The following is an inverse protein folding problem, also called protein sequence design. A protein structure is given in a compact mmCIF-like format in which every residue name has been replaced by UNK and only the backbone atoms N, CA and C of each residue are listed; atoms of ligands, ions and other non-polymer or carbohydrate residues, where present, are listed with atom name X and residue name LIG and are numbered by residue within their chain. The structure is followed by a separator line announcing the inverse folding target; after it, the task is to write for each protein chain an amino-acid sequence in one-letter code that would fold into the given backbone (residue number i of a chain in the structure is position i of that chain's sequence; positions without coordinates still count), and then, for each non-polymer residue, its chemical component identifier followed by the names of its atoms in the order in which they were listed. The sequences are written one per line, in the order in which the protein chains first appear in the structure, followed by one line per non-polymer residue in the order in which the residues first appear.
data_IF_278510193430
#
_entry.id   IF_278510193430
#
_cell.length_a   1.000
_cell.length_b   1.000
_cell.length_c   1.000
_cell.angle_alpha   90.00
_cell.angle_beta   90.00
_cell.angle_gamma   90.00
#
_symmetry.space_group_name_H-M   'P 1'
#
loop_
_entity.id
_entity.type
_entity.pdbx_description
1 polymer ?
#
# COMPACT_ATOMS: atom_id res chain seq x y z
N UNK A 1 -13.66 16.94 -1.11
CA UNK A 1 -12.14 17.06 -1.09
C UNK A 1 -11.99 15.37 -1.06
N UNK A 2 -11.86 14.57 -2.52
CA UNK A 2 -11.88 13.21 -2.14
C UNK A 2 -9.87 12.84 -2.59
N UNK A 3 -9.29 12.94 -0.73
CA UNK A 3 -8.59 12.99 -1.07
C UNK A 3 -7.67 11.74 -1.16
N UNK A 4 -6.65 11.00 -1.34
CA UNK A 4 -6.11 9.56 -1.78
C UNK A 4 -5.34 9.52 -0.54
N UNK A 5 -5.39 7.96 0.36
CA UNK A 5 -4.19 7.68 1.13
C UNK A 5 -4.06 6.59 0.57
N UNK A 6 -2.81 6.23 1.83
CA UNK A 6 -2.53 4.66 1.64
C UNK A 6 -2.49 4.37 3.20
N UNK A 7 -3.90 3.50 3.44
CA UNK A 7 -4.10 2.89 4.49
C UNK A 7 -3.09 2.06 4.72
N UNK A 8 -2.56 1.72 5.93
CA UNK A 8 -1.85 0.68 6.25
C UNK A 8 -2.27 -0.06 7.80
N UNK A 9 -2.51 -1.70 7.63
CA UNK A 9 -2.93 -1.98 8.84
C UNK A 9 -2.01 -3.24 9.52
N UNK A 10 -1.83 -3.34 10.30
CA UNK A 10 -0.79 -4.28 11.10
C UNK A 10 -1.49 -4.93 12.27
N UNK A 11 -1.92 -6.35 11.95
CA UNK A 11 -2.56 -7.13 12.63
C UNK A 11 -1.60 -8.64 13.09
N UNK A 12 -2.23 -9.48 14.07
CA UNK A 12 -1.62 -10.69 13.85
C UNK A 12 -2.12 -11.43 12.86
N UNK A 13 -1.13 -12.00 12.59
CA UNK A 13 -1.14 -13.58 11.12
C UNK A 13 -2.14 -14.22 11.02
N UNK A 14 -2.63 -14.97 12.17
CA UNK A 14 -4.00 -15.54 12.69
C UNK A 14 -5.30 -14.88 12.22
N UNK A 15 -5.63 -13.09 12.54
CA UNK A 15 -6.69 -12.41 11.36
C UNK A 15 -6.41 -12.48 10.13
N UNK A 16 -5.46 -13.09 9.38
CA UNK A 16 -5.48 -12.68 7.98
C UNK A 16 -7.15 -13.14 7.20
N UNK A 17 -7.56 -13.98 7.89
CA UNK A 17 -8.80 -14.98 7.22
C UNK A 17 -10.12 -13.27 7.34
N UNK A 18 -10.05 -13.19 8.67
CA UNK A 18 -11.34 -11.94 8.87
C UNK A 18 -11.03 -10.75 8.46
N UNK A 19 -9.61 -10.22 8.44
CA UNK A 19 -9.25 -9.01 7.50
C UNK A 19 -9.18 -9.07 6.19
N UNK A 20 -9.27 -10.04 5.35
CA UNK A 20 -9.65 -10.08 3.72
C UNK A 20 -11.10 -10.02 3.66
N UNK A 21 -11.65 -10.72 4.46
CA UNK A 21 -12.73 -10.71 4.43
C UNK A 21 -13.62 -9.40 4.71
N UNK A 22 -13.18 -8.73 5.60
CA UNK A 22 -13.92 -7.72 6.04
C UNK A 22 -13.75 -6.43 5.01
N UNK A 23 -12.12 -6.66 4.50
CA UNK A 23 -11.96 -5.24 3.57
C UNK A 23 -12.70 -5.91 2.21
N UNK A 24 -12.63 -6.95 1.47
CA UNK A 24 -14.19 -7.17 0.35
C UNK A 24 -15.08 -6.80 0.71
N UNK A 25 -15.74 -6.98 1.94
CA UNK A 25 -17.37 -6.69 2.66
C UNK A 25 -17.67 -5.07 1.83
N UNK A 26 -16.45 -4.02 2.97
CA UNK A 26 -16.69 -3.11 3.19
C UNK A 26 -15.66 -1.66 1.63
N UNK A 27 -16.12 -2.77 0.18
CA UNK A 27 -15.66 -1.86 -1.07
C UNK A 27 -13.99 -2.03 -1.66
N UNK A 28 -13.33 -2.89 -0.57
CA UNK A 28 -11.54 -2.96 -0.76
C UNK A 28 -11.30 -4.05 -1.46
N UNK A 29 -11.30 -4.57 -2.42
CA UNK A 29 -11.19 -5.57 -3.12
C UNK A 29 -9.32 -5.74 -3.55
N UNK A 30 -8.85 -4.77 -3.66
CA UNK A 30 -7.05 -4.66 -4.07
C UNK A 30 -7.25 -4.30 -3.42
N UNK A 31 -5.94 -5.06 -2.41
CA UNK A 31 -4.58 -4.81 -1.25
C UNK A 31 -3.48 -5.63 -1.78
N UNK A 32 -2.44 -5.21 -1.11
CA UNK A 32 -1.28 -5.53 -1.11
C UNK A 32 -1.38 -6.34 0.85
N UNK A 33 -0.48 -7.63 0.83
CA UNK A 33 -0.54 -8.48 2.34
C UNK A 33 1.32 -8.66 1.78
N UNK A 34 1.72 -8.37 3.20
CA UNK A 34 3.14 -9.23 3.78
C UNK A 34 3.32 -9.21 5.15
N UNK A 35 4.31 -10.23 5.26
CA UNK A 35 4.24 -10.35 6.50
C UNK A 35 5.36 -9.92 7.31
N UNK A 36 5.53 -9.60 8.52
CA UNK A 36 6.83 -8.87 9.35
C UNK A 36 6.61 -9.36 10.49
N UNK A 37 7.91 -8.94 11.64
CA UNK A 37 7.68 -9.31 12.92
C UNK A 37 7.68 -8.00 13.82
N UNK A 38 7.07 -8.62 14.89
CA UNK A 38 6.73 -7.70 15.99
C UNK A 38 8.43 -7.51 16.82
N UNK A 39 8.22 -6.31 17.24
CA UNK A 39 9.78 -6.07 17.86
C UNK A 39 9.27 -5.29 19.20
N UNK A 40 8.01 -5.44 20.15
CA UNK A 40 8.12 -5.52 21.63
C UNK A 40 9.02 -6.09 21.93
N UNK A 41 9.03 -5.13 23.07
CA UNK A 41 10.20 -5.69 24.00
C UNK A 41 9.72 -7.08 25.11
N UNK A 42 10.71 -7.73 25.10
CA UNK A 42 10.48 -9.18 26.18
C UNK A 42 9.55 -9.30 26.80
N UNK A 43 10.24 -7.86 28.01
CA UNK A 43 9.82 -7.60 29.19
C UNK A 43 7.93 -7.53 28.90
N UNK A 44 7.32 -6.89 28.45
CA UNK A 44 6.17 -6.74 28.08
C UNK A 44 5.25 -7.82 27.86
N UNK A 45 6.01 -8.53 26.50
CA UNK A 45 5.42 -9.72 25.96
C UNK A 45 5.59 -11.12 27.22
N UNK A 46 6.50 -10.95 27.73
CA UNK A 46 6.88 -12.06 29.23
C UNK A 46 5.79 -11.78 30.07
N UNK A 47 5.60 -10.69 30.39
CA UNK A 47 4.57 -10.34 31.69
C UNK A 47 3.10 -10.76 31.25
N UNK A 48 2.47 -10.62 29.90
CA UNK A 48 1.06 -10.93 29.08
C UNK A 48 1.16 -12.39 28.63
N UNK A 49 2.53 -13.00 28.55
CA UNK A 49 2.80 -14.45 28.25
C UNK A 49 2.10 -14.77 26.58
N UNK A 50 2.52 -13.37 25.71
CA UNK A 50 2.90 -13.47 24.77
C UNK A 50 4.26 -13.80 23.61
N UNK A 51 4.01 -14.27 22.61
CA UNK A 51 5.03 -14.83 22.13
C UNK A 51 5.66 -13.74 20.79
N UNK A 52 6.81 -13.77 20.76
CA UNK A 52 7.02 -13.06 19.36
C UNK A 52 6.00 -13.64 18.14
N UNK A 53 4.98 -12.61 17.93
CA UNK A 53 4.01 -13.21 17.01
C UNK A 53 4.19 -12.82 15.67
N UNK A 54 4.25 -13.32 14.49
CA UNK A 54 4.12 -12.84 13.23
C UNK A 54 3.12 -11.99 13.41
N UNK A 55 3.67 -10.56 12.52
CA UNK A 55 2.57 -9.71 12.13
C UNK A 55 2.18 -9.49 10.47
N UNK A 56 1.12 -9.22 10.27
CA UNK A 56 0.40 -9.10 8.88
C UNK A 56 0.51 -8.03 8.56
N UNK A 57 1.00 -7.59 7.25
CA UNK A 57 0.58 -5.83 7.23
C UNK A 57 -0.79 -6.19 5.84
N UNK A 58 -1.19 -5.07 5.60
CA UNK A 58 -2.27 -5.12 4.61
C UNK A 58 -1.78 -3.39 4.00
N UNK A 59 -1.66 -3.11 3.05
CA UNK A 59 -1.19 -2.21 2.28
C UNK A 59 -2.45 -1.73 1.23
N UNK A 60 -2.76 -0.43 1.10
CA UNK A 60 -4.17 -0.27 0.33
C UNK A 60 -4.40 0.84 0.16
N UNK A 61 -5.27 1.36 -1.65
CA UNK A 61 -5.05 2.89 -1.83
C UNK A 61 -6.96 3.21 -1.49
N UNK A 62 -6.99 4.13 -0.51
CA UNK A 62 -8.28 4.36 -0.24
C UNK A 62 -8.50 6.27 0.02
N UNK A 63 -10.16 5.71 -0.33
CA UNK A 63 -10.91 6.95 -0.43
C UNK A 63 -10.95 7.66 0.84
N UNK A 64 -10.91 9.05 1.33
CA UNK A 64 -11.36 9.66 2.36
C UNK A 64 -12.58 8.96 2.94
N UNK A 65 -13.65 9.33 2.32
CA UNK A 65 -15.25 8.50 2.44
C UNK A 65 -15.16 6.51 3.11
N UNK A 66 -14.04 6.02 2.05
CA UNK A 66 -13.75 4.29 2.50
C UNK A 66 -13.42 4.77 3.31
N UNK A 67 -12.43 5.58 4.04
CA UNK A 67 -11.54 5.58 5.22
C UNK A 67 -12.78 5.91 6.45
N UNK A 68 -13.32 6.61 5.78
CA UNK A 68 -14.42 6.95 7.15
C UNK A 68 -15.38 5.49 7.71
N UNK A 69 -15.92 4.47 6.25
CA UNK A 69 -17.19 3.67 6.58
C UNK A 69 -15.69 2.61 6.99
N UNK A 70 -14.79 1.97 6.99
CA UNK A 70 -13.64 1.03 7.09
C UNK A 70 -12.98 1.54 8.68
N UNK A 71 -13.17 2.31 8.96
CA UNK A 71 -12.95 3.18 10.49
C UNK A 71 -13.70 2.34 11.17
N UNK A 72 -14.89 2.55 11.24
CA UNK A 72 -16.20 2.21 11.80
C UNK A 72 -16.03 0.94 12.16
N UNK A 73 -15.34 0.18 10.97
CA UNK A 73 -16.13 -1.14 11.13
C UNK A 73 -14.43 -2.14 11.79
N UNK A 74 -13.20 -1.18 11.72
CA UNK A 74 -12.08 -1.83 12.57
C UNK A 74 -12.33 -2.05 13.61
N UNK A 75 -13.36 -0.95 14.49
CA UNK A 75 -13.06 -0.29 15.60
C UNK A 75 -14.89 -1.45 15.99
N UNK A 76 -15.42 -1.14 15.77
CA UNK A 76 -16.68 -2.67 15.89
C UNK A 76 -16.64 -3.71 15.60
N UNK A 77 -16.17 -4.23 14.27
CA UNK A 77 -16.14 -5.30 14.14
C UNK A 77 -14.66 -6.15 14.48
N UNK A 78 -13.45 -5.90 13.92
CA UNK A 78 -12.25 -5.79 13.81
C UNK A 78 -11.76 -5.70 15.79
N UNK A 79 -12.08 -4.44 16.04
CA UNK A 79 -11.61 -4.65 17.71
C UNK A 79 -10.31 -3.74 17.74
N UNK A 80 -9.68 -3.04 16.60
CA UNK A 80 -8.48 -2.85 16.06
C UNK A 80 -8.35 -1.85 17.71
N UNK A 81 -9.17 -0.97 18.08
CA UNK A 81 -8.82 -0.05 19.62
C UNK A 81 -8.11 -0.96 20.64
N UNK A 82 -8.66 -2.49 20.39
CA UNK A 82 -8.19 -2.84 21.68
C UNK A 82 -6.41 -3.54 21.78
N UNK A 83 -5.94 -3.20 23.02
CA UNK A 83 -4.55 -3.40 22.89
C UNK A 83 -4.04 -4.53 22.24
N UNK A 84 -3.31 -5.20 21.73
CA UNK A 84 -2.42 -6.16 21.08
C UNK A 84 -3.17 -7.20 20.03
N UNK A 85 -4.36 -6.20 19.94
CA UNK A 85 -4.98 -6.73 17.79
C UNK A 85 -4.55 -6.34 16.90
N UNK A 86 -3.87 -5.08 16.95
CA UNK A 86 -3.13 -4.05 15.65
C UNK A 86 -3.28 -2.94 15.68
N UNK A 87 -2.77 -2.37 14.58
CA UNK A 87 -3.37 -0.85 14.31
C UNK A 87 -3.47 -0.46 12.81
N UNK A 88 -4.16 0.42 12.64
CA UNK A 88 -4.35 1.19 11.38
C UNK A 88 -4.21 2.73 11.47
N UNK A 89 -3.63 3.00 10.05
CA UNK A 89 -3.43 4.69 9.87
C UNK A 89 -3.52 4.66 8.77
N UNK A 90 -3.33 5.92 8.07
CA UNK A 90 -3.75 6.47 6.77
C UNK A 90 -2.29 7.54 6.61
N UNK A 91 -2.06 7.19 5.27
CA UNK A 91 -0.91 8.05 4.90
C UNK A 91 -1.16 9.08 3.25
N UNK A 92 -1.60 10.29 3.54
CA UNK A 92 -2.10 11.18 2.42
C UNK A 92 -0.93 10.85 1.05
N UNK A 93 -1.46 10.66 0.31
CA UNK A 93 -0.62 10.46 -1.12
C UNK A 93 -1.14 11.67 -1.60
N UNK A 94 0.86 12.53 -2.11
CA UNK A 94 0.63 13.50 -3.08
C UNK A 94 0.15 13.18 -4.69
N UNK A 95 0.54 11.65 -4.95
CA UNK A 95 0.09 11.85 -6.33
C UNK A 95 -0.14 10.03 -6.53
N UNK A 96 -0.29 9.88 -7.30
CA UNK A 96 -0.37 8.08 -7.96
C UNK A 96 -0.64 8.19 -9.31
N UNK A 97 0.69 7.62 -10.13
CA UNK A 97 1.13 6.82 -11.51
C UNK A 97 -0.40 6.27 -11.93
N UNK A 98 -0.47 7.39 -13.14
CA UNK A 98 -1.69 6.88 -14.25
C UNK A 98 -2.95 6.59 -13.56
N UNK A 99 -3.46 6.94 -14.78
CA UNK A 99 -4.91 7.21 -14.50
C UNK A 99 -5.69 6.04 -14.20
N UNK A 100 -5.22 4.99 -15.25
CA UNK A 100 -5.90 3.54 -15.37
C UNK A 100 -5.42 2.42 -13.61
N UNK A 101 -4.14 3.10 -13.18
CA UNK A 101 -3.66 2.72 -12.34
C UNK A 101 -4.40 2.47 -11.01
N UNK A 102 -4.95 4.30 -10.89
CA UNK A 102 -5.58 4.80 -10.08
C UNK A 102 -7.01 4.39 -9.87
N UNK A 103 -7.72 3.71 -11.30
CA UNK A 103 -8.98 3.43 -11.02
C UNK A 103 -9.15 2.49 -10.56
N UNK A 104 -7.62 1.16 -11.38
CA UNK A 104 -7.65 -0.47 -10.54
C UNK A 104 -7.89 -0.25 -8.82
N UNK A 105 -7.02 0.55 -8.32
CA UNK A 105 -6.58 1.14 -6.83
C UNK A 105 -7.59 1.10 -6.03
N UNK A 106 -8.74 2.05 -6.56
CA UNK A 106 -9.92 2.85 -6.02
C UNK A 106 -11.01 2.07 -6.32
N UNK A 107 -11.07 1.61 -7.29
CA UNK A 107 -12.51 0.71 -7.92
C UNK A 107 -13.12 0.66 -7.40
N UNK A 108 -14.45 0.42 -6.88
CA UNK A 108 -15.75 0.36 -6.25
C UNK A 108 -15.77 1.37 -5.33
N UNK A 109 -14.67 2.32 -5.69
CA UNK A 109 -14.97 3.86 -4.28
C UNK A 109 -15.41 4.93 -4.66
N UNK A 110 -16.02 5.62 -3.94
CA UNK A 110 -16.60 7.06 -4.45
C UNK A 110 -15.19 7.65 -4.79
N UNK A 111 -15.01 7.79 -5.73
CA UNK A 111 -13.92 9.11 -5.91
C UNK A 111 -14.26 10.12 -6.96
N UNK A 112 -14.52 11.25 -6.24
CA UNK A 112 -14.45 12.18 -7.07
C UNK A 112 -13.09 12.98 -7.79
N UNK A 113 -12.67 13.27 -8.91
CA UNK A 113 -11.42 13.42 -9.30
C UNK A 113 -11.42 14.63 -9.13
N UNK A 114 -10.63 15.43 -8.25
CA UNK A 114 -10.04 16.86 -8.14
C UNK A 114 -8.66 17.43 -8.56
N UNK A 115 -8.42 19.04 -8.88
CA UNK A 115 -7.33 18.81 -9.29
C UNK A 115 -6.22 18.82 -8.20
N UNK A 116 -4.56 18.48 -8.81
CA UNK A 116 -4.02 18.02 -8.02
C UNK A 116 -3.52 19.20 -7.11
N UNK A 117 -3.75 18.55 -5.66
CA UNK A 117 -3.37 19.56 -4.35
C UNK A 117 -1.90 19.93 -4.54
N UNK A 118 -1.56 21.54 -4.28
CA UNK A 118 0.02 22.08 -4.54
C UNK A 118 0.51 21.12 -3.30
N UNK A 119 1.71 20.00 -3.61
CA UNK A 119 2.34 19.84 -2.90
C UNK A 119 3.26 20.70 -1.44
N UNK A 120 2.93 20.18 -0.70
CA UNK A 120 3.37 21.02 0.67
C UNK A 120 4.88 20.61 -0.05
N UNK A 121 5.85 21.91 0.66
CA UNK A 121 7.22 21.88 0.37
C UNK A 121 8.00 21.11 1.07
N UNK A 122 8.22 19.97 0.24
CA UNK A 122 8.93 19.08 1.62
C UNK A 122 10.81 18.60 0.63
N UNK A 123 11.90 18.55 1.41
CA UNK A 123 12.97 18.40 1.31
C UNK A 123 12.78 17.05 0.60
N UNK A 124 12.17 15.78 0.97
CA UNK A 124 12.71 14.74 0.91
C UNK A 124 11.07 14.14 0.48
N UNK A 125 10.86 12.90 -0.78
CA UNK A 125 9.43 11.98 -0.59
C UNK A 125 9.94 10.58 -0.63
N UNK A 126 9.18 10.18 -0.62
CA UNK A 126 8.92 8.55 -0.21
C UNK A 126 8.25 8.08 -1.73
N UNK A 127 8.51 7.52 -2.64
CA UNK A 127 8.49 6.77 -3.79
C UNK A 127 8.23 5.11 -3.44
N UNK A 128 6.83 4.71 -3.34
CA UNK A 128 6.33 3.54 -3.54
C UNK A 128 5.86 3.10 -4.71
N UNK A 129 6.58 2.41 -5.72
CA UNK A 129 6.68 1.57 -6.73
C UNK A 129 6.22 0.02 -6.38
N UNK A 130 4.82 -0.15 -6.92
CA UNK A 130 4.56 -1.54 -6.95
C UNK A 130 4.47 -2.64 -8.19
N UNK A 131 5.61 -3.63 -8.11
CA UNK A 131 5.67 -3.95 -9.63
C UNK A 131 5.50 -5.41 -10.02
N UNK A 132 5.39 -6.02 -10.27
CA UNK A 132 5.24 -8.29 -10.33
C UNK A 132 7.14 -8.53 -9.87
N UNK A 133 7.00 -9.32 -9.38
CA UNK A 133 8.27 -10.24 -8.86
C UNK A 133 9.29 -10.28 -10.01
N UNK A 134 10.69 -9.72 -9.60
CA UNK A 134 11.69 -10.23 -11.03
C UNK A 134 11.84 -8.66 -11.71
N UNK A 135 11.31 -7.47 -11.29
CA UNK A 135 11.41 -6.10 -11.70
C UNK A 135 11.96 -5.30 -11.18
N UNK A 136 12.63 -6.07 -9.88
CA UNK A 136 13.72 -4.93 -8.97
C UNK A 136 14.65 -4.26 -9.79
N UNK A 137 14.97 -4.43 -10.48
CA UNK A 137 16.26 -4.19 -11.01
C UNK A 137 15.96 -3.32 -12.32
N UNK A 138 15.04 -3.59 -12.61
CA UNK A 138 14.41 -2.50 -13.76
C UNK A 138 13.85 -0.96 -13.27
N UNK A 139 13.13 -1.11 -12.23
CA UNK A 139 12.73 0.13 -11.12
C UNK A 139 13.91 0.63 -10.25
N UNK A 140 15.09 0.00 -9.98
CA UNK A 140 16.07 0.20 -9.10
C UNK A 140 17.25 1.08 -10.14
N UNK A 141 17.24 0.40 -11.19
CA UNK A 141 18.21 1.28 -12.55
C UNK A 141 17.22 2.45 -12.81
N UNK A 142 16.20 2.71 -12.69
CA UNK A 142 15.07 3.54 -13.16
C UNK A 142 15.57 4.81 -12.49
N UNK A 143 15.26 4.41 -11.04
CA UNK A 143 15.73 5.16 -9.61
C UNK A 143 17.22 5.40 -9.56
N UNK A 144 18.37 5.06 -10.22
CA UNK A 144 19.68 5.21 -10.02
C UNK A 144 19.59 6.49 -10.74
N UNK A 145 19.81 6.33 -12.33
CA UNK A 145 19.36 7.43 -13.62
C UNK A 145 18.89 8.74 -12.89
N UNK A 146 17.94 8.51 -11.73
CA UNK A 146 17.23 10.02 -11.19
C UNK A 146 17.94 10.16 -9.80
N UNK A 147 18.72 9.30 -9.46
CA UNK A 147 20.38 9.65 -8.27
C UNK A 147 19.26 9.40 -7.09
N UNK A 148 18.81 8.70 -7.08
CA UNK A 148 17.97 7.67 -5.42
C UNK A 148 18.95 6.98 -5.72
N UNK A 149 19.46 7.23 -3.75
CA UNK A 149 20.23 6.23 -3.50
C UNK A 149 20.20 4.81 -2.72
N UNK A 150 18.87 4.50 -3.44
CA UNK A 150 18.37 3.22 -2.88
C UNK A 150 17.28 3.11 -2.35
N UNK A 151 16.74 1.72 -2.37
CA UNK A 151 15.22 1.07 -2.17
C UNK A 151 15.43 0.67 -1.28
N UNK A 152 14.57 -0.06 -0.63
CA UNK A 152 14.05 -1.11 0.54
C UNK A 152 12.36 -2.08 -0.31
N UNK A 153 12.83 -3.46 -0.34
CA UNK A 153 12.21 -4.31 -1.10
C UNK A 153 11.50 -5.04 0.26
N UNK A 154 10.27 -5.02 -0.06
CA UNK A 154 9.22 -5.77 0.60
C UNK A 154 8.38 -6.82 -0.21
N UNK A 155 8.91 -8.01 -0.30
CA UNK A 155 7.82 -9.50 -0.71
C UNK A 155 6.08 -8.97 -0.53
N UNK A 156 5.39 -9.49 -1.61
CA UNK A 156 4.23 -9.04 -0.67
C UNK A 156 3.22 -9.73 -1.39
N UNK A 157 2.15 -9.75 -1.49
CA UNK A 157 0.76 -10.59 -1.96
C UNK A 157 -0.39 -9.60 -2.33
N UNK A 158 -0.68 -9.91 -3.69
CA UNK A 158 -1.29 -8.40 -4.49
C UNK A 158 -3.00 -9.46 -4.31
N UNK A 159 -3.67 -8.44 -4.22
CA UNK A 159 -5.25 -9.12 -4.46
C UNK A 159 -6.35 -8.26 -5.66
N UNK A 160 -7.15 -8.59 -6.20
CA UNK A 160 -7.73 -8.07 -7.49
C UNK A 160 -7.08 -8.33 -8.79
N UNK A 161 -6.84 -9.53 -8.99
CA UNK A 161 -6.26 -9.55 -9.91
C UNK A 161 -7.09 -10.00 -11.37
N UNK A 162 -8.54 -10.26 -11.23
CA UNK A 162 -9.48 -10.13 -11.85
C UNK A 162 -10.16 -8.91 -12.30
N UNK A 163 -9.38 -8.12 -11.16
CA UNK A 163 -10.03 -6.20 -11.63
C UNK A 163 -8.84 -5.53 -12.33
N UNK A 164 -7.97 -6.09 -12.40
CA UNK A 164 -6.38 -5.85 -12.96
C UNK A 164 -7.01 -5.79 -14.56
N UNK A 165 -7.58 -7.26 -15.19
CA UNK A 165 -7.52 -7.35 -16.46
C UNK A 165 -8.75 -6.66 -16.92
N UNK A 166 -9.64 -6.39 -16.37
CA UNK A 166 -10.86 -5.24 -16.36
C UNK A 166 -9.86 -4.28 -16.61
N UNK A 167 -9.19 -2.81 -15.80
CA UNK A 167 -8.81 -1.73 -15.83
C UNK A 167 -7.71 -1.43 -16.48
N UNK A 168 -6.56 -2.61 -16.48
CA UNK A 168 -5.25 -2.27 -17.13
C UNK A 168 -5.37 -2.88 -17.92
N UNK A 169 -6.02 -4.34 -18.63
CA UNK A 169 -6.10 -4.83 -19.67
C UNK A 169 -5.21 -6.03 -19.38
N UNK A 170 -4.21 -6.44 -18.53
CA UNK A 170 -3.43 -7.26 -18.52
C UNK A 170 -3.54 -7.95 -17.33
N UNK A 171 -2.88 -9.14 -17.15
CA UNK A 171 -3.38 -10.12 -16.36
C UNK A 171 -1.76 -9.72 -15.15
N UNK A 172 -2.51 -9.87 -14.19
CA UNK A 172 -1.22 -9.49 -12.76
C UNK A 172 -0.86 -11.02 -12.46
N UNK A 173 -0.06 -10.90 -11.93
CA UNK A 173 0.60 -12.17 -10.72
C UNK A 173 -0.06 -12.08 -9.47
N UNK A 174 -0.15 -12.73 -8.62
CA UNK A 174 -0.18 -12.21 -6.82
C UNK A 174 0.70 -12.17 -6.18
N UNK A 175 2.22 -12.49 -6.88
CA UNK A 175 3.53 -12.09 -6.46
C UNK A 175 3.92 -10.61 -6.61
N UNK A 176 4.08 -9.91 -5.86
CA UNK A 176 4.62 -8.22 -5.53
C UNK A 176 5.76 -8.25 -5.13
N UNK A 177 6.46 -7.10 -5.44
CA UNK A 177 7.83 -6.64 -5.04
C UNK A 177 6.79 -4.60 -5.00
N UNK A 178 6.99 -4.70 -3.32
CA UNK A 178 6.89 -3.06 -3.16
C UNK A 178 8.08 -2.56 -2.76
N UNK A 179 8.64 -1.51 -3.53
CA UNK A 179 9.94 -1.16 -3.14
C UNK A 179 9.90 0.45 -3.14
N UNK A 180 10.23 0.69 -1.98
CA UNK A 180 10.32 1.97 -1.23
C UNK A 180 11.43 2.88 -1.43
N UNK A 181 11.51 3.90 -2.05
CA UNK A 181 12.57 4.89 -2.80
C UNK A 181 12.56 6.14 -1.78
N UNK A 182 13.28 6.72 -1.23
CA UNK A 182 13.47 7.80 -0.62
C UNK A 182 14.36 9.15 -1.53
N UNK A 183 13.77 9.68 -1.73
CA UNK A 183 14.79 10.60 -2.86
C UNK A 183 14.13 12.33 -2.62
N UNK A 184 15.31 13.10 -2.77
CA UNK A 184 15.03 14.60 -2.52
C UNK A 184 14.13 15.29 -3.73
N UNK A 185 12.83 16.20 -3.13
CA UNK A 185 12.00 16.67 -3.96
C UNK A 185 12.36 17.03 -5.11
N UNK A 186 13.42 17.47 -5.04
CA UNK A 186 14.20 18.71 -6.30
C UNK A 186 14.84 17.62 -7.15
N UNK A 187 14.68 16.24 -6.95
CA UNK A 187 15.51 15.21 -7.66
C UNK A 187 14.18 14.45 -8.57
N UNK A 188 12.87 14.82 -8.20
CA UNK A 188 12.23 14.42 -9.32
C UNK A 188 11.77 14.50 -10.75
N UNK A 189 12.85 13.83 -11.28
CA UNK A 189 13.34 13.83 -12.69
C UNK A 189 11.88 13.03 -12.64
N UNK A 190 11.16 13.27 -14.05
CA UNK A 190 9.46 12.75 -14.64
C UNK A 190 10.07 11.52 -15.17
N UNK A 191 11.57 10.73 -15.36
CA UNK A 191 11.51 9.52 -15.59
C UNK A 191 11.37 8.39 -15.05
N UNK A 192 11.03 8.64 -13.46
CA UNK A 192 10.59 7.70 -12.66
C UNK A 192 8.82 7.39 -12.89
N UNK A 193 8.21 8.23 -13.45
CA UNK A 193 6.76 8.42 -13.87
C UNK A 193 6.69 7.59 -15.12
N UNK A 194 7.58 7.40 -15.91
CA UNK A 194 7.90 6.31 -16.68
C UNK A 194 8.35 4.89 -16.17
N UNK A 195 8.15 4.35 -15.55
CA UNK A 195 7.92 2.76 -15.45
C UNK A 195 6.56 2.59 -15.49
N UNK A 196 5.84 2.77 -16.83
CA UNK A 196 4.93 2.34 -17.53
C UNK A 196 5.79 0.66 -18.00
N UNK A 197 4.78 -0.37 -17.58
CA UNK A 197 5.27 -1.40 -17.90
C UNK A 197 5.88 -1.54 -19.38
N UNK A 198 7.05 -2.27 -19.86
CA UNK A 198 7.51 -2.32 -21.13
C UNK A 198 6.05 -2.46 -22.14
N UNK A 199 5.80 -1.67 -22.75
CA UNK A 199 4.68 -2.50 -24.34
C UNK A 199 5.47 -3.35 -24.76
N UNK A 200 5.30 -4.69 -24.93
CA UNK A 200 5.76 -5.62 -25.79
C UNK A 200 5.34 -4.90 -27.35
N UNK A 201 6.16 -5.19 -28.17
CA UNK A 201 6.35 -4.86 -29.61
C UNK A 201 6.03 -6.19 -29.53
#
# INVERSE_FOLDING_TARGET
MSKVYMMVTITNRNKRKDFRTFFKEHGLPVFLETTGRGTAQSEVLDYFGLEESEKLLFLAIVTGETWKKLRRGLITKMMIDVPGTGVSFIVPLSSVGGRKTLQFLVNEQEFEKEEETAMKDTDYELLVAIANQGYIDTVMDAARAAKAGGGTVIHAKGTGMELAKKYLGVSLVEEKEVILIVTKSREKNLSLIHISEPTRH
#
